data_IF_046263046766
#
_entry.id   IF_046263046766
#
_cell.length_a   1.000
_cell.length_b   1.000
_cell.length_c   1.000
_cell.angle_alpha   90.00
_cell.angle_beta   90.00
_cell.angle_gamma   90.00
#
_symmetry.space_group_name_H-M   'P 1'
#
loop_
_entity.id
_entity.type
_entity.pdbx_description
1 polymer ?
#
# COMPACT_ATOMS: atom_id res chain seq x y z
N UNK A 1 18.62 -10.68 -1.19
CA UNK A 1 17.69 -11.04 -1.43
C UNK A 1 16.87 -10.22 -2.65
N UNK A 2 16.77 -10.84 -3.60
CA UNK A 2 15.19 -10.37 -4.09
C UNK A 2 14.12 -10.29 -4.02
N UNK A 3 13.48 -9.55 -3.16
CA UNK A 3 12.04 -9.60 -2.98
C UNK A 3 11.13 -9.69 -4.32
N UNK A 4 10.48 -10.57 -4.21
CA UNK A 4 9.19 -11.04 -5.22
C UNK A 4 7.97 -9.81 -5.20
N UNK A 5 7.41 -10.05 -3.88
CA UNK A 5 6.03 -8.92 -3.47
C UNK A 5 6.61 -7.95 -2.96
N UNK A 6 5.60 -7.02 -3.22
CA UNK A 6 5.53 -5.94 -2.76
C UNK A 6 4.35 -4.99 -1.85
N UNK A 7 4.42 -4.26 -0.69
CA UNK A 7 3.76 -3.68 0.08
C UNK A 7 3.47 -2.36 0.25
N UNK A 8 2.52 -1.69 -0.36
CA UNK A 8 2.38 -0.26 0.13
C UNK A 8 1.44 -0.04 1.22
N UNK A 9 2.15 0.42 2.57
CA UNK A 9 1.44 1.02 3.47
C UNK A 9 1.06 2.23 3.68
N UNK A 10 -0.06 2.35 4.16
CA UNK A 10 -0.38 3.78 4.62
C UNK A 10 -0.73 3.80 6.25
N UNK A 11 0.31 4.36 7.32
CA UNK A 11 0.49 4.03 8.48
C UNK A 11 -0.26 5.57 8.52
N UNK A 12 -1.13 5.44 9.81
CA UNK A 12 -1.83 6.39 10.64
C UNK A 12 -2.91 6.69 11.20
N UNK A 13 -3.25 7.29 12.34
CA UNK A 13 -3.86 6.90 13.28
C UNK A 13 -5.27 7.30 12.37
N UNK A 14 -6.72 7.19 13.12
CA UNK A 14 -8.18 6.65 12.07
C UNK A 14 -8.41 7.99 12.03
N UNK A 15 -8.76 8.29 10.74
CA UNK A 15 -9.19 9.56 9.85
C UNK A 15 -7.88 10.64 9.13
N UNK A 16 -7.01 9.49 9.48
CA UNK A 16 -5.62 10.35 8.28
C UNK A 16 -5.32 10.33 7.33
N UNK A 17 -6.79 10.31 6.82
CA UNK A 17 -6.57 10.19 5.48
C UNK A 17 -5.83 8.93 4.00
N UNK A 18 -6.17 7.98 5.14
CA UNK A 18 -5.52 6.56 4.74
C UNK A 18 -6.62 6.07 3.26
N UNK A 19 -7.91 5.92 3.40
CA UNK A 19 -8.74 6.17 2.43
C UNK A 19 -9.12 6.81 1.39
N UNK A 20 -9.01 7.92 1.32
CA UNK A 20 -9.13 9.41 0.92
C UNK A 20 -8.16 9.36 -0.75
N UNK A 21 -6.40 8.68 0.19
CA UNK A 21 -5.68 8.62 -0.74
C UNK A 21 -5.43 7.44 -1.75
N UNK A 22 -6.50 6.04 -1.48
CA UNK A 22 -6.35 5.15 -2.03
C UNK A 22 -7.70 5.15 -3.12
N UNK A 23 -8.74 6.32 -2.44
CA UNK A 23 -9.61 7.11 -3.79
C UNK A 23 -9.15 7.79 -4.51
N UNK A 24 -8.14 8.48 -4.16
CA UNK A 24 -7.37 9.30 -5.05
C UNK A 24 -6.31 8.42 -6.25
N UNK A 25 -6.11 7.45 -5.61
CA UNK A 25 -5.09 6.79 -6.10
C UNK A 25 -5.78 5.81 -7.43
N UNK A 26 -6.80 5.37 -7.25
CA UNK A 26 -7.50 4.63 -8.59
C UNK A 26 -8.57 5.84 -8.95
N UNK A 27 -8.82 7.24 -8.64
CA UNK A 27 -9.32 7.90 -9.37
C UNK A 27 -11.04 7.54 -9.17
N UNK A 28 -11.23 6.83 -7.96
CA UNK A 28 -12.71 6.32 -7.54
C UNK A 28 -12.79 6.09 -6.38
N UNK A 29 -14.15 5.91 -5.56
CA UNK A 29 -13.99 5.60 -4.12
C UNK A 29 -13.87 3.75 -4.60
N UNK A 30 -13.44 3.61 -3.50
CA UNK A 30 -12.60 2.06 -3.32
C UNK A 30 -13.12 1.34 -2.15
N UNK A 31 -13.28 -0.23 -1.80
CA UNK A 31 -13.41 -0.61 -0.82
C UNK A 31 -11.92 -1.51 -0.37
N UNK A 32 -12.36 -2.11 0.98
CA UNK A 32 -11.49 -3.38 1.11
C UNK A 32 -11.87 -4.74 -0.18
N UNK A 33 -10.73 -5.12 -1.34
CA UNK A 33 -11.12 -6.11 -2.30
C UNK A 33 -11.60 -7.39 -1.76
N UNK A 34 -11.99 -8.14 -2.20
CA UNK A 34 -12.07 -9.61 -2.45
C UNK A 34 -10.74 -10.26 -3.34
N UNK A 35 -10.94 -10.04 -4.65
CA UNK A 35 -10.06 -10.66 -5.63
C UNK A 35 -8.95 -8.85 -6.44
N UNK A 36 -8.06 -9.27 -6.85
CA UNK A 36 -6.93 -9.15 -7.66
C UNK A 36 -7.89 -7.27 -8.49
N UNK A 37 -7.33 -6.38 -8.19
CA UNK A 37 -7.72 -5.00 -9.60
C UNK A 37 -6.69 -4.63 -10.18
N UNK A 38 -6.79 -3.71 -11.35
CA UNK A 38 -5.98 -3.48 -12.13
C UNK A 38 -6.00 -1.78 -11.52
N UNK A 39 -4.76 -1.48 -11.21
CA UNK A 39 -4.17 0.02 -10.96
C UNK A 39 -3.46 0.42 -11.86
N UNK A 40 -3.87 1.23 -12.44
CA UNK A 40 -3.21 2.14 -13.93
C UNK A 40 -2.14 3.38 -13.43
N UNK A 41 -1.25 2.88 -13.69
CA UNK A 41 -0.24 3.77 -13.47
C UNK A 41 0.13 4.88 -14.67
N UNK A 42 -0.49 4.66 -15.56
CA UNK A 42 -0.85 5.90 -16.54
C UNK A 42 -1.81 5.48 -17.48
N UNK A 43 -1.72 5.78 -18.44
CA UNK A 43 -2.88 5.95 -19.68
C UNK A 43 -2.99 4.48 -19.83
N UNK A 44 -1.93 3.59 -20.30
CA UNK A 44 -2.10 2.22 -21.46
C UNK A 44 -1.76 1.06 -20.04
N UNK A 45 -0.64 1.42 -18.85
CA UNK A 45 0.09 0.57 -18.23
C UNK A 45 -0.43 0.30 -16.82
N UNK A 46 -0.74 -0.82 -16.54
CA UNK A 46 -1.63 -1.12 -15.34
C UNK A 46 -1.06 -2.32 -14.66
N UNK A 47 -0.86 -2.39 -12.97
CA UNK A 47 -0.58 -3.33 -12.53
C UNK A 47 -1.98 -4.34 -12.01
N UNK A 48 -1.79 -5.21 -11.02
CA UNK A 48 -3.00 -6.10 -10.36
C UNK A 48 -2.27 -5.80 -9.25
N UNK A 49 -3.29 -5.37 -8.13
CA UNK A 49 -3.01 -5.35 -6.82
C UNK A 49 -4.23 -5.61 -6.23
N UNK A 50 -3.71 -5.86 -4.67
CA UNK A 50 -4.91 -6.54 -3.60
C UNK A 50 -5.10 -5.49 -2.33
N UNK A 51 -6.37 -4.51 -2.46
CA UNK A 51 -6.12 -3.44 -1.44
C UNK A 51 -7.14 -3.75 -0.54
N UNK A 52 -6.09 -3.49 0.58
CA UNK A 52 -6.88 -3.71 2.13
C UNK A 52 -6.90 -2.06 2.10
N UNK A 53 -8.39 -1.45 1.85
CA UNK A 53 -8.23 -0.42 2.37
C UNK A 53 -8.79 0.81 3.60
N UNK A 54 -9.40 -0.78 4.42
CA UNK A 54 -9.93 -0.69 6.13
C UNK A 54 -9.02 -1.41 6.61
N UNK A 55 -8.77 -0.75 7.56
CA UNK A 55 -7.10 -1.43 7.91
C UNK A 55 -7.60 -2.70 9.24
N UNK A 56 -6.79 -4.04 9.55
CA UNK A 56 -7.00 -5.21 9.52
C UNK A 56 -7.59 -4.50 11.45
N UNK A 57 -6.85 -3.63 11.79
CA UNK A 57 -7.37 -4.18 13.31
C UNK A 57 -9.15 -3.12 13.34
N UNK A 58 -9.18 -2.36 12.55
CA UNK A 58 -10.63 -1.34 12.49
C UNK A 58 -11.88 -2.96 12.26
N UNK A 59 -11.20 -3.71 11.19
CA UNK A 59 -12.11 -4.92 10.75
C UNK A 59 -12.02 -6.19 11.56
N UNK A 60 -11.45 -5.68 13.14
CA UNK A 60 -10.98 -6.53 13.98
C UNK A 60 -10.62 -8.26 13.47
N UNK A 61 -9.91 -8.37 11.86
CA UNK A 61 -9.43 -9.03 11.63
C UNK A 61 -7.64 -9.18 11.63
N UNK A 62 -7.28 -10.80 11.89
CA UNK A 62 -5.93 -10.81 11.15
C UNK A 62 -5.56 -10.33 9.78
N UNK A 63 -4.81 -9.57 9.48
CA UNK A 63 -4.16 -9.46 8.15
C UNK A 63 -4.02 -10.56 6.73
N UNK A 64 -3.86 -11.72 7.43
CA UNK A 64 -4.02 -12.68 6.72
C UNK A 64 -5.52 -13.13 6.02
N UNK A 65 -6.28 -13.21 7.23
CA UNK A 65 -7.60 -13.75 6.85
C UNK A 65 -8.61 -12.54 5.96
N UNK A 66 -8.17 -11.15 5.60
CA UNK A 66 -8.41 -10.51 4.73
C UNK A 66 -7.72 -10.58 3.34
N UNK A 67 -6.73 -11.30 2.94
CA UNK A 67 -6.39 -11.57 1.88
C UNK A 67 -6.81 -13.04 1.36
N UNK A 68 -7.88 -12.38 0.21
CA UNK A 68 -8.39 -13.86 -0.27
C UNK A 68 -7.87 -14.29 -1.04
N UNK A 69 -7.05 -13.58 -2.04
CA UNK A 69 -6.36 -13.64 -3.15
C UNK A 69 -4.83 -14.87 -2.88
N UNK A 70 -4.54 -16.36 -3.51
CA UNK A 70 -3.42 -16.75 -3.23
C UNK A 70 -1.89 -15.91 -3.63
N UNK A 71 -1.60 -15.25 -2.63
CA UNK A 71 -0.18 -14.98 -3.13
C UNK A 71 0.03 -13.46 -3.89
N UNK A 72 -0.42 -12.39 -3.47
CA UNK A 72 -0.68 -11.46 -4.13
C UNK A 72 0.33 -10.72 -4.62
N UNK A 73 1.10 -10.26 -6.35
CA UNK A 73 2.33 -9.68 -5.84
C UNK A 73 2.83 -8.26 -5.07
N UNK A 74 1.49 -7.61 -5.64
CA UNK A 74 1.22 -6.39 -5.05
C UNK A 74 -0.31 -6.03 -3.85
N UNK A 75 0.21 -5.87 -2.70
CA UNK A 75 -0.43 -5.06 -1.76
C UNK A 75 -0.89 -3.96 -1.42
N UNK A 76 -1.82 -3.19 -1.05
CA UNK A 76 -1.99 -1.70 -0.97
C UNK A 76 -2.91 -1.84 0.61
N UNK A 77 -2.08 -1.86 1.47
CA UNK A 77 -2.81 -1.99 2.66
C UNK A 77 -2.26 -0.76 3.30
N UNK A 78 -3.57 0.07 4.11
CA UNK A 78 -4.13 0.79 5.37
C UNK A 78 -3.95 0.40 6.36
N UNK A 79 -2.72 0.85 7.03
CA UNK A 79 -2.09 0.22 8.27
C UNK A 79 -2.45 1.23 9.56
N UNK A 80 -3.31 0.74 10.85
CA UNK A 80 -3.48 1.97 11.92
C UNK A 80 -2.38 1.85 12.57
N UNK A 81 -2.07 3.41 13.27
CA UNK A 81 -1.05 3.86 14.28
C UNK A 81 -1.78 3.17 15.77
N UNK A 82 -1.60 2.66 15.99
CA UNK A 82 -2.15 1.67 17.17
C UNK A 82 -1.41 0.67 18.43
N UNK A 83 -2.09 0.64 19.40
CA UNK A 83 -1.29 -0.96 19.88
C UNK A 83 -1.55 -2.12 18.94
N UNK A 84 -0.39 -2.87 18.71
CA UNK A 84 -1.02 -4.20 18.21
C UNK A 84 -0.76 -3.99 16.64
N UNK A 85 -0.04 -2.69 16.27
CA UNK A 85 0.24 -2.47 14.66
C UNK A 85 1.10 -3.13 14.06
N UNK A 86 2.50 -3.73 14.85
CA UNK A 86 3.41 -4.73 14.64
C UNK A 86 2.98 -5.72 14.15
N UNK A 87 1.52 -6.39 14.76
CA UNK A 87 0.90 -8.01 14.30
C UNK A 87 1.10 -7.66 12.32
N UNK A 88 0.31 -6.46 11.68
CA UNK A 88 0.27 -6.24 10.18
C UNK A 88 1.68 -6.30 9.59
N UNK A 89 2.58 -5.21 10.09
CA UNK A 89 3.91 -5.37 9.89
C UNK A 89 4.21 -6.80 9.42
N UNK A 90 4.27 -7.27 10.73
CA UNK A 90 4.96 -8.84 11.21
C UNK A 90 4.32 -9.82 10.00
N UNK A 91 3.28 -9.78 9.25
CA UNK A 91 2.92 -10.39 8.86
C UNK A 91 3.45 -10.55 7.53
N UNK A 92 3.86 -9.38 6.73
CA UNK A 92 4.51 -8.84 5.60
C UNK A 92 5.49 -9.18 5.54
N UNK A 93 6.47 -8.64 6.33
CA UNK A 93 7.91 -9.36 6.87
C UNK A 93 8.09 -11.11 6.94
N UNK A 94 7.48 -11.78 7.71
CA UNK A 94 7.29 -13.17 7.43
C UNK A 94 6.75 -13.92 6.08
N UNK A 95 5.94 -13.15 5.12
CA UNK A 95 5.47 -13.54 4.13
C UNK A 95 6.70 -12.99 2.97
N UNK A 96 7.87 -12.69 3.26
CA UNK A 96 9.02 -12.07 2.39
C UNK A 96 8.32 -10.63 1.40
N UNK A 97 7.81 -9.96 2.09
CA UNK A 97 7.49 -8.83 1.36
C UNK A 97 8.52 -7.46 1.56
N UNK A 98 8.66 -7.29 0.40
CA UNK A 98 9.45 -5.91 0.75
C UNK A 98 8.17 -4.68 0.85
N UNK A 99 8.64 -3.84 1.94
CA UNK A 99 7.18 -3.20 2.83
C UNK A 99 7.70 -1.71 2.35
N UNK A 100 6.98 -0.91 1.45
CA UNK A 100 7.15 0.55 1.22
C UNK A 100 6.23 1.57 1.88
N UNK A 101 6.55 2.47 3.26
CA UNK A 101 5.21 2.78 3.66
C UNK A 101 5.24 4.67 3.88
N UNK A 102 3.91 4.98 3.56
CA UNK A 102 3.82 6.38 3.91
C UNK A 102 3.26 6.46 4.98
N UNK A 103 4.17 6.89 6.04
CA UNK A 103 3.21 7.89 7.12
C UNK A 103 2.47 8.98 7.31
N UNK A 104 1.34 8.72 7.40
CA UNK A 104 0.22 9.95 7.07
C UNK A 104 0.19 10.33 8.55
N UNK A 105 1.17 11.43 9.01
CA UNK A 105 1.05 11.82 10.12
C UNK A 105 0.81 13.64 10.13
N UNK A 106 -0.74 13.53 10.30
CA UNK A 106 -1.40 15.22 10.65
C UNK A 106 -0.10 16.35 11.41
N UNK A 107 0.54 16.06 12.09
CA UNK A 107 1.44 16.93 13.08
C UNK A 107 2.81 17.09 11.90
N UNK A 108 2.83 16.91 10.69
CA UNK A 108 4.22 17.04 10.21
C UNK A 108 4.39 18.24 9.25
N UNK A 109 4.68 19.23 10.16
CA UNK A 109 4.03 20.69 9.64
C UNK A 109 3.20 21.52 10.58
N UNK A 110 2.97 20.97 11.43
CA UNK A 110 1.97 21.24 12.57
C UNK A 110 2.16 21.43 13.98
N UNK A 111 2.50 23.12 14.11
CA UNK A 111 3.48 23.06 15.51
C UNK A 111 2.16 22.91 16.82
N UNK A 112 0.32 22.35 16.34
CA UNK A 112 -0.18 21.99 17.20
C UNK A 112 -0.67 21.24 17.58
N UNK A 113 -0.35 19.99 16.57
CA UNK A 113 -1.20 18.49 16.42
C UNK A 113 0.09 17.90 17.30
N UNK A 114 -0.13 17.08 17.99
CA UNK A 114 0.91 16.03 18.48
C UNK A 114 1.35 15.04 17.71
N UNK A 115 2.99 15.61 17.79
CA UNK A 115 3.44 14.42 16.96
C UNK A 115 3.38 13.21 17.31
N UNK A 116 2.99 11.94 16.56
CA UNK A 116 2.56 10.81 16.55
C UNK A 116 3.93 10.15 16.76
N UNK A 117 5.23 10.65 17.05
CA UNK A 117 6.27 10.05 16.78
C UNK A 117 6.89 8.86 18.24
N UNK A 118 7.19 7.97 18.11
CA UNK A 118 8.12 7.11 18.74
C UNK A 118 7.17 6.41 20.01
N UNK A 119 5.92 6.70 20.28
CA UNK A 119 5.33 6.06 21.14
C UNK A 119 5.22 4.67 20.95
N UNK A 120 4.64 4.03 20.11
CA UNK A 120 5.09 2.11 19.53
C UNK A 120 5.82 1.34 19.00
N UNK A 121 7.24 2.46 18.19
CA UNK A 121 8.44 2.27 18.08
C UNK A 121 8.26 1.36 16.89
N UNK A 122 6.96 1.44 16.14
CA UNK A 122 6.80 0.90 14.80
C UNK A 122 7.49 1.67 13.66
N UNK A 123 8.33 2.42 13.80
CA UNK A 123 8.75 3.01 12.65
C UNK A 123 10.30 2.26 12.94
N UNK A 124 10.72 2.16 14.44
CA UNK A 124 11.90 1.45 14.24
C UNK A 124 12.07 -0.09 13.99
N UNK A 125 10.67 -0.59 13.97
CA UNK A 125 10.34 -1.68 14.04
C UNK A 125 10.45 -2.30 12.24
N UNK A 126 9.65 -1.22 11.39
CA UNK A 126 9.90 -0.83 10.05
C UNK A 126 11.52 -0.95 9.59
N UNK A 127 11.99 -0.32 9.96
CA UNK A 127 13.38 0.29 9.74
C UNK A 127 14.59 -0.48 9.42
N UNK A 128 14.55 -1.52 10.89
CA UNK A 128 14.52 -2.66 11.06
C UNK A 128 14.59 -4.04 10.36
N UNK A 129 13.87 -3.58 9.90
CA UNK A 129 12.97 -4.81 8.90
C UNK A 129 13.48 -4.58 7.44
N UNK A 130 14.20 -3.24 7.13
CA UNK A 130 14.39 -3.09 5.44
C UNK A 130 13.45 -2.18 5.13
N UNK A 131 12.46 -1.81 5.73
CA UNK A 131 11.46 -1.17 4.76
C UNK A 131 11.70 0.16 4.55
N UNK A 132 10.93 0.83 3.30
CA UNK A 132 11.71 2.22 3.47
C UNK A 132 10.06 3.19 3.75
N UNK A 133 10.15 4.03 4.44
CA UNK A 133 9.52 4.62 5.36
C UNK A 133 9.77 6.05 4.83
N UNK A 134 8.41 6.72 4.35
CA UNK A 134 8.38 8.37 4.10
C UNK A 134 7.45 8.56 4.75
N UNK A 135 7.60 10.19 5.42
CA UNK A 135 6.79 11.04 6.60
C UNK A 135 5.47 11.63 5.52
N UNK A 136 4.48 11.87 4.70
CA UNK A 136 3.59 12.66 4.53
C UNK A 136 2.66 13.30 5.60
N UNK A 137 2.11 14.66 4.99
CA UNK A 137 1.36 15.37 6.04
C UNK A 137 -0.06 14.86 5.50
N UNK A 138 -0.60 14.68 6.64
CA UNK A 138 -1.99 13.64 6.36
C UNK A 138 -3.40 14.89 6.02
N UNK A 139 -3.17 16.61 6.47
CA UNK A 139 -3.82 17.08 6.04
C UNK A 139 -3.43 18.00 4.37
N UNK A 140 -2.78 17.98 3.83
CA UNK A 140 -2.39 18.13 2.39
C UNK A 140 -3.24 17.37 1.34
N UNK A 141 -3.53 17.90 0.51
CA UNK A 141 -3.77 17.31 -1.21
C UNK A 141 -3.13 15.87 -1.52
N UNK A 142 -4.18 14.71 -1.77
CA UNK A 142 -3.28 13.54 -2.14
C UNK A 142 -2.54 13.56 -3.14
N UNK A 143 -2.26 14.31 -3.75
CA UNK A 143 -1.85 14.81 -5.49
C UNK A 143 -0.70 13.72 -5.51
N UNK A 144 0.42 14.24 -4.58
CA UNK A 144 1.80 14.68 -4.36
C UNK A 144 2.31 12.75 -3.97
N UNK A 145 1.74 12.39 -2.43
CA UNK A 145 1.31 10.80 -2.39
C UNK A 145 1.23 10.43 -3.25
N UNK A 146 0.16 10.39 -4.22
CA UNK A 146 -0.28 9.74 -4.93
C UNK A 146 0.49 9.36 -5.80
N UNK A 147 1.08 10.30 -6.43
CA UNK A 147 1.95 10.37 -7.34
C UNK A 147 3.07 9.64 -7.13
N UNK A 148 4.19 9.66 -6.10
CA UNK A 148 4.92 8.95 -5.22
C UNK A 148 4.56 7.76 -4.94
N UNK A 149 3.58 6.99 -4.85
CA UNK A 149 3.05 5.62 -4.76
C UNK A 149 3.03 5.27 -6.43
N UNK A 150 2.55 5.66 -7.11
CA UNK A 150 2.50 5.62 -8.79
C UNK A 150 3.66 5.02 -8.52
N UNK A 151 4.64 5.93 -9.26
CA UNK A 151 6.17 6.04 -9.06
C UNK A 151 7.12 4.94 -8.58
N UNK A 152 6.33 5.02 -7.23
CA UNK A 152 7.10 3.95 -7.00
C UNK A 152 6.35 2.35 -7.06
N UNK A 153 5.34 1.87 -7.41
CA UNK A 153 4.89 0.78 -7.86
C UNK A 153 5.21 0.71 -9.08
N UNK A 154 5.45 1.87 -10.11
CA UNK A 154 5.91 1.51 -11.68
C UNK A 154 7.33 0.92 -11.89
N UNK A 155 8.21 2.12 -11.15
CA UNK A 155 9.64 1.45 -11.05
C UNK A 155 10.13 -0.09 -10.84
N UNK A 156 9.48 -0.44 -9.90
CA UNK A 156 9.36 -1.45 -8.73
C UNK A 156 8.60 -2.84 -9.94
N UNK A 157 7.51 -2.51 -10.46
CA UNK A 157 7.04 -3.43 -11.08
C UNK A 157 7.64 -3.41 -12.64
N UNK A 158 8.23 -2.63 -13.18
CA UNK A 158 8.78 -2.41 -14.36
C UNK A 158 10.46 -3.47 -14.03
N UNK A 159 10.80 -3.46 -13.21
CA UNK A 159 12.04 -4.30 -12.25
C UNK A 159 11.80 -5.91 -12.51
N UNK A 160 10.73 -5.97 -12.32
CA UNK A 160 9.76 -7.42 -12.03
C UNK A 160 9.16 -7.92 -13.10
N UNK A 161 9.52 -6.69 -14.46
CA UNK A 161 8.14 -7.54 -15.32
C UNK A 161 6.68 -7.96 -15.49
N UNK A 162 6.28 -7.35 -14.66
CA UNK A 162 4.74 -7.07 -13.79
C UNK A 162 3.28 -6.05 -14.62
N UNK A 163 4.30 -5.30 -14.92
CA UNK A 163 3.51 -4.27 -16.15
C UNK A 163 2.85 -4.64 -17.23
N UNK A 164 1.36 -4.40 -17.20
CA UNK A 164 0.44 -4.66 -18.31
C UNK A 164 0.06 -4.33 -19.36
N UNK A 165 -0.04 -4.30 -20.55
CA UNK A 165 -0.57 -3.01 -21.34
C UNK A 165 -2.20 -3.40 -21.16
N UNK A 166 -3.13 -2.35 -21.44
CA UNK A 166 -4.23 -1.86 -21.36
C UNK A 166 -4.87 -2.33 -23.12
N UNK A 167 -4.21 -2.39 -24.25
CA UNK A 167 -3.76 -2.56 -25.38
C UNK A 167 -3.60 -4.12 -25.95
N UNK A 168 -2.48 -4.84 -25.17
CA UNK A 168 -2.46 -6.29 -25.21
C UNK A 168 -3.44 -7.35 -25.52
N UNK A 169 -3.23 -7.26 -27.03
CA UNK A 169 -4.62 -7.99 -27.51
C UNK A 169 -4.40 -9.67 -26.77
N UNK A 170 -5.17 -10.40 -26.79
CA UNK A 170 -4.92 -11.48 -26.99
C UNK A 170 -4.38 -12.00 -27.57
N UNK A 171 -3.34 -13.51 -27.28
CA UNK A 171 -2.64 -13.98 -28.66
C UNK A 171 -3.61 -14.54 -29.09
N UNK A 172 -3.54 -14.48 -30.61
CA UNK A 172 -4.72 -15.76 -31.15
C UNK A 172 -4.46 -16.94 -30.83
N UNK A 173 -5.68 -17.31 -30.49
CA UNK A 173 -5.60 -19.05 -30.65
C UNK A 173 -5.08 -19.48 -32.07
N UNK A 174 -4.19 -19.90 -32.02
CA UNK A 174 -3.34 -21.08 -32.93
C UNK A 174 -4.57 -22.19 -33.09
N UNK A 175 -4.91 -21.89 -34.25
CA UNK A 175 -6.23 -22.76 -35.28
C UNK A 175 -5.05 -23.80 -35.76
N UNK A 176 -4.87 -24.89 -34.96
CA UNK A 176 -4.95 -26.10 -35.27
C UNK A 176 -5.74 -27.19 -35.45
#
# INVERSE_FOLDING_TARGET
>A
MKTENLVIGLLGKVGAGKSHTWSALFGRNVKTGKNLRKLFLNENEYVEVFLINVAPRVRHKYVGEIITVEKPRIILCSIDYSPGVEKTVDYFIKSNYSIYVHWLNPGYNDAYDPQLFYTLGIINHLLQNHAVVGIRNAKGSPDDRVTEIKNYIYGWAKSQGLLKNKNAALPEKDKD
#
